data_IF_721452253433
#
_entry.id   IF_721452253433
#
_cell.length_a   1.000
_cell.length_b   1.000
_cell.length_c   1.000
_cell.angle_alpha   90.00
_cell.angle_beta   90.00
_cell.angle_gamma   90.00
#
_symmetry.space_group_name_H-M   'P 1'
#
loop_
_entity.id
_entity.type
_entity.pdbx_description
1 polymer ?
#
# COMPACT_ATOMS: atom_id res chain seq x y z
N UNK A 1 2.31 0.04 18.90
CA UNK A 1 2.33 -1.11 17.91
C UNK A 1 3.10 0.15 17.01
N UNK A 2 4.47 -0.41 16.02
CA UNK A 2 4.68 0.61 14.89
C UNK A 2 4.09 -0.19 13.91
N UNK A 3 3.79 1.03 12.87
CA UNK A 3 3.62 0.71 11.62
C UNK A 3 4.87 1.39 10.34
N UNK A 4 4.81 0.61 9.15
CA UNK A 4 5.26 1.43 8.00
C UNK A 4 4.62 1.84 6.77
N UNK A 5 4.05 3.13 6.14
CA UNK A 5 3.23 2.68 5.11
C UNK A 5 3.34 2.52 3.96
N UNK A 6 3.38 1.50 3.10
CA UNK A 6 3.40 1.43 2.01
C UNK A 6 2.33 1.31 0.89
N UNK A 7 2.95 1.57 -0.30
CA UNK A 7 1.60 1.86 -1.69
C UNK A 7 1.34 0.78 -1.96
N UNK A 8 0.10 0.96 -2.42
CA UNK A 8 -0.22 -0.19 -3.25
C UNK A 8 0.68 -0.11 -4.71
N UNK A 9 0.83 -1.30 -5.77
CA UNK A 9 0.13 -3.00 -5.04
C UNK A 9 1.21 -3.14 -4.09
N UNK A 10 2.21 -2.61 -3.38
CA UNK A 10 3.15 -3.84 -2.72
C UNK A 10 2.76 -4.21 -1.26
N UNK A 11 1.61 -3.36 -0.71
CA UNK A 11 1.16 -3.67 0.56
C UNK A 11 0.84 -4.68 0.75
N UNK A 12 0.26 -5.24 -0.51
CA UNK A 12 -0.86 -6.47 -0.56
C UNK A 12 0.30 -7.75 -0.94
N UNK A 13 1.38 -7.28 -1.74
CA UNK A 13 2.28 -8.25 -1.92
C UNK A 13 2.68 -8.88 -0.89
N UNK A 14 3.13 -8.36 0.04
CA UNK A 14 3.95 -8.25 1.69
C UNK A 14 2.93 -8.88 2.22
N UNK A 15 1.66 -8.83 2.40
CA UNK A 15 0.24 -9.01 2.99
C UNK A 15 0.20 -10.53 2.53
N UNK A 16 0.28 -10.90 1.50
CA UNK A 16 0.12 -11.89 0.90
C UNK A 16 1.55 -12.86 0.58
N UNK A 17 3.17 -12.83 1.17
CA UNK A 17 4.50 -13.14 1.59
C UNK A 17 4.66 -13.66 0.18
N UNK A 18 4.02 -12.30 -1.08
CA UNK A 18 4.82 -12.65 -2.62
C UNK A 18 5.99 -11.45 -2.47
N UNK A 19 5.82 -10.93 -1.55
CA UNK A 19 7.28 -9.52 -1.34
C UNK A 19 7.44 -10.14 -0.31
N UNK A 20 9.12 -10.35 -0.25
CA UNK A 20 9.33 -10.49 1.41
C UNK A 20 10.13 -9.31 1.90
N UNK A 21 11.02 -8.73 1.12
CA UNK A 21 11.84 -7.33 1.11
C UNK A 21 11.37 -6.39 1.04
N UNK A 22 11.47 -5.66 1.90
CA UNK A 22 11.21 -4.22 1.61
C UNK A 22 12.49 -3.41 2.21
N UNK A 23 12.18 -1.95 1.10
CA UNK A 23 13.50 -0.94 0.24
C UNK A 23 13.47 0.09 0.59
N UNK A 24 13.97 0.89 1.64
CA UNK A 24 14.04 2.30 1.58
C UNK A 24 15.38 2.97 1.52
N UNK A 25 15.19 4.09 1.08
CA UNK A 25 16.67 4.79 0.98
C UNK A 25 17.56 5.26 2.78
N UNK A 26 16.97 4.93 3.50
CA UNK A 26 17.44 5.02 5.13
C UNK A 26 17.36 4.29 5.50
N UNK A 27 18.11 3.52 6.60
CA UNK A 27 18.25 2.45 7.20
C UNK A 27 17.24 2.91 8.35
N UNK A 28 16.90 0.96 8.89
CA UNK A 28 15.56 1.16 10.41
C UNK A 28 16.47 0.50 11.35
N UNK A 29 16.87 0.71 13.05
CA UNK A 29 17.21 -0.63 14.01
C UNK A 29 15.97 -1.20 14.25
N UNK A 30 14.99 -1.08 13.91
CA UNK A 30 14.06 -1.89 15.06
C UNK A 30 13.70 -3.62 14.11
N UNK A 31 13.25 -4.10 15.21
CA UNK A 31 12.51 -5.39 15.18
C UNK A 31 12.19 -5.88 15.91
N UNK A 32 10.68 -6.89 15.26
CA UNK A 32 9.49 -7.33 15.90
C UNK A 32 8.90 -7.03 15.13
N UNK A 33 7.56 -6.95 15.70
CA UNK A 33 6.18 -7.01 14.99
C UNK A 33 6.35 -5.50 13.87
N UNK A 34 5.60 -5.75 13.17
CA UNK A 34 5.58 -4.35 12.84
C UNK A 34 4.62 -4.52 11.63
N UNK A 35 3.30 -3.90 11.62
CA UNK A 35 2.39 -3.27 11.58
C UNK A 35 2.20 -2.65 9.73
N UNK A 36 1.92 -3.53 8.61
CA UNK A 36 1.98 -2.85 7.47
C UNK A 36 0.41 -1.65 7.25
N UNK A 37 0.41 -0.86 7.00
CA UNK A 37 -0.31 0.66 6.49
C UNK A 37 -0.14 0.53 5.10
N UNK A 38 -1.44 0.31 4.34
CA UNK A 38 -1.58 0.47 2.81
C UNK A 38 -2.03 2.00 2.73
N UNK A 39 -1.17 2.35 2.18
CA UNK A 39 -1.13 4.33 1.55
C UNK A 39 -2.78 4.14 0.59
N UNK A 40 -3.05 5.51 1.24
CA UNK A 40 -4.68 5.92 0.34
C UNK A 40 -4.40 6.27 -1.02
N UNK A 41 -3.22 6.82 -1.07
CA UNK A 41 -2.93 7.78 -2.40
C UNK A 41 -2.09 6.40 -3.26
N UNK A 42 -2.22 6.31 -4.51
CA UNK A 42 -1.91 5.58 -5.68
C UNK A 42 -0.85 6.21 -5.93
N UNK A 43 0.43 5.58 -5.95
CA UNK A 43 1.64 6.39 -6.47
C UNK A 43 1.35 6.77 -8.51
N UNK A 44 2.61 7.84 -8.77
CA UNK A 44 2.47 7.95 -10.26
C UNK A 44 2.78 7.10 -11.43
N UNK A 45 3.19 6.15 -11.03
CA UNK A 45 3.07 5.13 -12.09
C UNK A 45 2.07 4.23 -12.16
N UNK A 46 1.68 3.94 -10.86
CA UNK A 46 0.61 3.06 -11.47
C UNK A 46 -0.94 3.85 -11.45
N UNK A 47 -0.86 5.32 -11.36
CA UNK A 47 -1.71 6.14 -12.10
C UNK A 47 -1.71 6.80 -13.52
N UNK A 48 -0.69 6.74 -14.29
CA UNK A 48 -0.56 6.39 -15.55
C UNK A 48 -0.80 5.26 -16.05
N UNK A 49 -0.61 3.78 -15.16
CA UNK A 49 -0.48 2.84 -15.76
C UNK A 49 -2.68 2.49 -15.58
N UNK A 50 -3.29 2.77 -15.25
CA UNK A 50 -4.21 2.56 -14.87
C UNK A 50 -5.22 3.65 -14.96
N UNK A 51 -5.90 4.66 -16.28
CA UNK A 51 -6.30 5.68 -16.31
C UNK A 51 -7.97 5.63 -15.95
N UNK A 52 -8.23 3.73 -15.64
CA UNK A 52 -10.04 4.22 -15.24
C UNK A 52 -9.95 4.24 -13.67
N UNK A 53 -9.25 4.32 -13.12
CA UNK A 53 -9.21 4.63 -11.55
C UNK A 53 -9.21 6.44 -11.78
N UNK A 54 -8.55 7.03 -11.93
CA UNK A 54 -9.16 8.75 -12.23
C UNK A 54 -10.23 9.13 -12.45
N UNK A 55 -11.14 8.29 -12.55
CA UNK A 55 -12.93 8.43 -13.57
C UNK A 55 -14.11 8.02 -12.65
N UNK A 56 -14.04 7.03 -11.76
CA UNK A 56 -15.19 6.74 -11.10
C UNK A 56 -14.66 6.18 -9.58
N UNK A 57 -16.15 6.50 -8.67
CA UNK A 57 -16.00 6.54 -7.42
C UNK A 57 -15.45 5.22 -6.60
N UNK A 58 -14.81 5.62 -5.33
CA UNK A 58 -14.54 4.26 -4.82
C UNK A 58 -14.94 2.73 -4.51
N UNK A 59 -16.30 3.46 -4.85
CA UNK A 59 -16.97 1.84 -5.30
C UNK A 59 -16.48 0.86 -6.06
N UNK A 60 -15.63 1.21 -7.02
CA UNK A 60 -15.62 0.44 -7.96
C UNK A 60 -13.96 -0.43 -7.54
N UNK A 61 -13.77 0.03 -6.75
CA UNK A 61 -11.90 -0.36 -6.57
C UNK A 61 -11.87 -2.04 -5.38
N UNK A 62 -13.49 -2.25 -5.31
CA UNK A 62 -13.34 -3.40 -4.23
C UNK A 62 -12.90 -3.02 -2.76
N UNK A 63 -11.82 -2.13 -2.44
CA UNK A 63 -11.96 -1.82 -1.06
C UNK A 63 -12.68 -0.93 -1.06
N UNK A 64 -13.37 -1.52 0.52
CA UNK A 64 -14.83 -1.26 0.78
C UNK A 64 -14.15 0.05 1.80
N UNK A 65 -14.51 1.09 1.70
CA UNK A 65 -14.60 2.38 2.67
C UNK A 65 -14.84 2.06 3.77
N UNK A 66 -13.89 1.74 4.29
CA UNK A 66 -14.18 1.83 5.53
C UNK A 66 -14.23 3.08 6.73
N UNK A 67 -15.54 3.30 6.36
CA UNK A 67 -16.24 3.88 7.43
C UNK A 67 -15.99 3.98 9.04
N UNK A 68 -15.38 5.28 9.39
CA UNK A 68 -15.68 5.34 11.03
C UNK A 68 -17.15 4.78 11.46
#
# INVERSE_FOLDING_TARGET
MRAITILQPWAELIVRRFKTIETRSWPTKYRGQLAIHAGASLPAYAKACIPEINQGNAADLGVGAFSK
#
